data_IF_568664831293
#
_entry.id   IF_568664831293
#
_cell.length_a   1.000
_cell.length_b   1.000
_cell.length_c   1.000
_cell.angle_alpha   90.00
_cell.angle_beta   90.00
_cell.angle_gamma   90.00
#
_symmetry.space_group_name_H-M   'P 1'
#
loop_
_entity.id
_entity.type
_entity.pdbx_description
1 polymer ?
#
# COMPACT_ATOMS: atom_id res chain seq x y z
N UNK A 1 -2.10 -3.10 -24.84
CA UNK A 1 -2.98 -3.60 -24.75
C UNK A 1 -3.06 -3.01 -23.46
N UNK A 2 -4.19 -2.57 -22.74
CA UNK A 2 -3.80 -2.33 -21.10
C UNK A 2 -5.36 -3.14 -20.78
N UNK A 3 -4.70 -4.11 -19.61
CA UNK A 3 -5.82 -4.31 -18.82
C UNK A 3 -5.85 -3.59 -17.22
N UNK A 4 -6.92 -3.23 -16.78
CA UNK A 4 -7.19 -2.81 -15.97
C UNK A 4 -6.99 -3.54 -13.94
N UNK A 5 -6.75 -3.29 -13.16
CA UNK A 5 -6.46 -4.42 -12.25
C UNK A 5 -7.13 -3.02 -10.68
N UNK A 6 -7.96 -1.77 -11.76
CA UNK A 6 -8.78 -1.64 -10.24
C UNK A 6 -9.40 -2.08 -10.18
N UNK A 7 -10.57 -1.73 -8.86
CA UNK A 7 -11.81 -2.05 -8.57
C UNK A 7 -12.14 -3.27 -7.18
N UNK A 8 -12.22 -4.15 -7.13
CA UNK A 8 -12.09 -5.22 -6.00
C UNK A 8 -11.27 -5.75 -5.85
N UNK A 9 -10.54 -5.85 -4.26
CA UNK A 9 -9.35 -6.56 -4.29
C UNK A 9 -10.02 -6.84 -2.49
N UNK A 10 -9.39 -7.89 -2.07
CA UNK A 10 -9.00 -8.28 -0.71
C UNK A 10 -7.97 -7.87 -0.11
N UNK A 11 -8.14 -6.71 1.33
CA UNK A 11 -7.52 -7.00 2.21
C UNK A 11 -7.21 -7.15 3.69
N UNK A 12 -5.71 -7.32 3.83
CA UNK A 12 -5.63 -7.98 5.63
C UNK A 12 -4.99 -7.13 6.08
N UNK A 13 -4.01 -7.53 7.52
CA UNK A 13 -2.98 -7.29 7.91
C UNK A 13 -2.85 -8.00 8.91
N UNK A 14 -1.30 -8.01 9.51
CA UNK A 14 -0.80 -8.86 10.83
C UNK A 14 -1.72 -8.54 11.94
N UNK A 15 -2.66 -7.59 12.25
CA UNK A 15 -3.43 -7.63 13.19
C UNK A 15 -4.83 -7.79 13.15
N UNK A 16 -5.03 -8.33 11.78
CA UNK A 16 -6.65 -8.97 11.45
C UNK A 16 -6.62 -10.33 11.65
N UNK A 17 -7.70 -10.84 11.79
CA UNK A 17 -7.99 -12.65 11.54
C UNK A 17 -8.55 -12.61 10.31
N UNK A 18 -8.96 -11.98 9.76
CA UNK A 18 -9.83 -11.97 8.25
C UNK A 18 -9.59 -10.98 7.56
N UNK A 19 -9.75 -11.19 5.73
CA UNK A 19 -9.50 -10.72 4.74
C UNK A 19 -10.72 -10.04 4.85
N UNK A 20 -10.48 -8.94 4.29
CA UNK A 20 -12.00 -7.98 3.79
C UNK A 20 -12.09 -7.56 2.82
N UNK A 21 -13.19 -6.92 2.09
CA UNK A 21 -13.58 -6.45 0.73
C UNK A 21 -12.37 -5.14 1.09
N UNK A 22 -12.07 -5.57 -0.57
CA UNK A 22 -10.97 -3.59 -0.92
C UNK A 22 -11.24 -2.92 -2.05
N UNK A 23 -11.59 -1.78 -1.80
CA UNK A 23 -11.55 -1.14 -3.55
C UNK A 23 -10.09 -0.56 -3.91
N UNK A 24 -9.79 -0.60 -4.95
CA UNK A 24 -8.31 -0.29 -5.67
C UNK A 24 -8.52 0.61 -6.59
N UNK A 25 -8.37 2.34 -6.69
CA UNK A 25 -7.22 2.56 -5.86
C UNK A 25 -7.83 3.27 -4.54
N UNK A 26 -7.09 3.22 -3.20
CA UNK A 26 -7.48 3.30 -2.40
C UNK A 26 -6.42 2.83 -1.32
N UNK A 27 -7.00 3.19 0.28
CA UNK A 27 -6.19 2.91 1.03
C UNK A 27 -6.53 2.05 2.61
N UNK A 28 -6.07 1.49 3.39
CA UNK A 28 -6.36 0.66 4.30
C UNK A 28 -7.30 1.04 5.07
N UNK A 29 -6.87 2.46 5.72
CA UNK A 29 -7.75 2.75 6.23
C UNK A 29 -9.39 2.95 5.81
N UNK A 30 -9.66 3.67 4.34
CA UNK A 30 -10.52 3.75 4.04
C UNK A 30 -11.31 1.90 3.82
N UNK A 31 -10.35 1.19 3.62
CA UNK A 31 -11.27 0.06 3.66
C UNK A 31 -11.18 -0.75 4.73
N UNK A 32 -10.69 -0.48 6.24
CA UNK A 32 -11.04 -1.14 7.12
C UNK A 32 -12.33 -0.09 7.72
N UNK A 33 -12.45 1.44 7.25
CA UNK A 33 -13.72 1.89 7.86
C UNK A 33 -15.07 1.50 7.03
N UNK A 34 -14.56 1.09 5.81
CA UNK A 34 -15.78 0.95 5.23
C UNK A 34 -16.46 -0.63 5.15
N UNK A 35 -15.94 -2.04 5.79
CA UNK A 35 -15.95 -2.76 6.20
C UNK A 35 -16.18 -2.39 8.07
N UNK A 36 -16.38 -1.47 8.85
CA UNK A 36 -17.04 -0.71 9.64
C UNK A 36 -16.22 -1.71 11.06
N UNK A 37 -14.48 -1.85 10.56
CA UNK A 37 -13.24 -2.56 11.93
C UNK A 37 -12.69 -1.49 12.37
N UNK A 38 -12.90 -0.08 11.93
CA UNK A 38 -12.55 1.30 12.84
C UNK A 38 -13.46 2.30 12.38
N UNK A 39 -13.61 3.18 13.52
CA UNK A 39 -14.83 4.41 13.74
C UNK A 39 -13.79 5.48 12.65
N UNK A 40 -14.50 6.71 12.27
CA UNK A 40 -14.20 7.70 11.44
C UNK A 40 -12.92 8.44 11.99
N UNK A 41 -12.01 8.43 11.66
CA UNK A 41 -10.59 8.81 11.84
C UNK A 41 -10.65 10.29 12.52
N UNK A 42 -11.56 11.03 11.79
CA UNK A 42 -11.61 12.57 11.82
C UNK A 42 -12.61 12.31 12.98
N UNK A 43 -13.04 11.74 13.34
CA UNK A 43 -14.29 12.02 15.09
C UNK A 43 -13.44 12.08 16.26
N UNK A 44 -13.70 13.21 16.71
CA UNK A 44 -12.94 13.72 18.20
C UNK A 44 -11.71 12.65 18.60
N UNK A 45 -11.06 12.10 18.96
CA UNK A 45 -9.77 11.39 19.32
C UNK A 45 -9.64 10.21 18.65
N UNK A 46 -10.40 10.05 17.92
CA UNK A 46 -10.12 8.44 17.76
C UNK A 46 -8.80 8.53 16.11
N UNK A 47 -8.19 9.21 15.73
CA UNK A 47 -6.62 9.57 15.18
C UNK A 47 -5.72 8.72 16.13
N UNK A 48 -5.43 8.87 17.68
CA UNK A 48 -4.91 8.21 18.00
C UNK A 48 -4.51 6.50 18.24
N UNK A 49 -6.10 5.76 18.24
CA UNK A 49 -6.12 4.52 17.36
C UNK A 49 -5.97 4.30 16.40
N UNK A 50 -6.51 4.94 15.94
CA UNK A 50 -6.33 4.51 14.01
C UNK A 50 -4.85 4.79 13.80
N UNK A 51 -4.15 5.93 14.51
CA UNK A 51 -3.29 5.55 13.84
C UNK A 51 -1.66 4.68 14.62
N UNK A 52 -1.96 3.87 15.71
CA UNK A 52 -1.63 2.74 16.16
C UNK A 52 -1.73 1.20 15.27
N UNK A 53 -2.38 1.97 14.26
CA UNK A 53 -2.98 0.39 13.61
C UNK A 53 -1.71 0.62 12.30
N UNK A 54 -1.40 1.78 12.37
CA UNK A 54 0.31 1.49 11.25
C UNK A 54 1.31 1.36 11.61
N UNK A 55 1.26 0.98 12.77
CA UNK A 55 2.72 -0.53 13.14
C UNK A 55 2.46 -1.50 12.88
N UNK A 56 1.28 -1.84 11.93
CA UNK A 56 1.24 -2.88 11.52
C UNK A 56 1.40 -3.43 9.78
N UNK A 57 1.40 -4.51 9.23
CA UNK A 57 1.73 -4.89 8.07
C UNK A 57 0.65 -4.95 7.65
N UNK A 58 0.25 -4.59 5.80
CA UNK A 58 -1.00 -4.91 5.30
C UNK A 58 -0.95 -5.49 4.02
N UNK A 59 -1.97 -6.30 3.60
CA UNK A 59 -1.87 -7.14 2.45
C UNK A 59 -3.16 -6.63 1.79
N UNK A 60 -2.68 -6.68 0.54
CA UNK A 60 -3.37 -6.67 -0.08
C UNK A 60 -3.40 -7.89 -1.56
N UNK A 61 -4.46 -8.20 -2.06
CA UNK A 61 -4.35 -9.66 -2.87
C UNK A 61 -5.37 -9.25 -3.80
N UNK A 62 -5.84 -9.63 -5.27
CA UNK A 62 -6.67 -9.91 -6.31
C UNK A 62 -6.22 -11.00 -7.22
N UNK A 63 -6.88 -11.91 -7.45
CA UNK A 63 -6.94 -12.79 -8.91
C UNK A 63 -7.64 -12.29 -10.21
N UNK A 64 -6.82 -12.16 -10.94
CA UNK A 64 -7.69 -12.16 -12.14
C UNK A 64 -7.31 -13.07 -13.54
N UNK A 65 -7.90 -12.83 -14.86
CA UNK A 65 -7.25 -13.71 -16.00
C UNK A 65 -7.25 -12.69 -17.15
N UNK A 66 -5.82 -12.98 -17.76
CA UNK A 66 -5.15 -11.86 -18.88
C UNK A 66 -6.05 -12.67 -20.33
N UNK A 67 -6.76 -12.16 -21.05
CA UNK A 67 -6.93 -12.71 -22.38
C UNK A 67 -6.10 -13.23 -23.32
N UNK A 68 -5.78 -14.43 -23.72
CA UNK A 68 -4.31 -15.17 -24.49
C UNK A 68 -3.19 -13.99 -25.24
N UNK A 69 -4.12 -13.07 -25.59
CA UNK A 69 -3.46 -11.78 -26.56
C UNK A 69 -2.38 -11.46 -25.95
N UNK A 70 -2.26 -11.28 -24.18
CA UNK A 70 -0.99 -11.15 -23.46
C UNK A 70 0.05 -11.79 -23.16
N UNK A 71 -0.17 -13.10 -23.90
CA UNK A 71 1.07 -14.24 -23.38
C UNK A 71 1.71 -14.26 -25.26
N UNK A 72 1.66 -13.55 -26.20
CA UNK A 72 2.40 -13.32 -27.27
C UNK A 72 3.06 -12.08 -27.56
N UNK A 73 3.38 -11.45 -26.10
CA UNK A 73 4.03 -9.94 -25.44
C UNK A 73 4.51 -9.81 -24.51
N UNK A 74 5.36 -8.60 -24.77
CA UNK A 74 5.92 -8.15 -23.14
C UNK A 74 5.23 -7.58 -22.47
N UNK A 75 5.01 -7.60 -20.99
CA UNK A 75 4.41 -7.42 -20.38
C UNK A 75 4.66 -6.75 -18.89
N UNK A 76 3.54 -5.31 -18.86
CA UNK A 76 4.52 -4.55 -17.40
C UNK A 76 3.42 -4.12 -16.99
N UNK A 77 3.42 -3.95 -15.29
CA UNK A 77 2.86 -4.25 -14.01
C UNK A 77 3.08 -2.65 -13.72
N UNK A 78 1.94 -1.70 -13.97
CA UNK A 78 2.11 -0.27 -14.17
C UNK A 78 1.21 -0.05 -12.95
N UNK A 79 2.08 0.85 -11.76
CA UNK A 79 1.59 1.49 -10.48
C UNK A 79 1.62 2.58 -10.33
N UNK A 80 0.67 3.27 -10.66
CA UNK A 80 0.77 5.00 -10.65
C UNK A 80 1.07 5.36 -9.77
N UNK A 81 0.70 4.93 -8.24
CA UNK A 81 1.08 5.61 -7.02
C UNK A 81 0.41 4.20 -5.91
N UNK A 82 2.14 4.18 -5.12
CA UNK A 82 1.61 3.02 -4.20
C UNK A 82 2.11 3.78 -2.80
N UNK A 83 1.45 3.60 -1.82
CA UNK A 83 1.75 4.30 -0.53
C UNK A 83 2.24 3.44 0.97
N UNK A 84 3.08 3.01 1.03
CA UNK A 84 4.61 3.47 0.18
C UNK A 84 5.97 2.32 0.17
N UNK A 85 6.16 1.59 1.14
CA UNK A 85 7.13 0.50 1.40
C UNK A 85 5.93 -0.72 1.06
N UNK A 86 6.18 -1.09 -0.21
CA UNK A 86 5.83 -2.10 -0.97
C UNK A 86 6.67 -3.31 -1.18
N UNK A 87 6.57 -4.50 -0.96
CA UNK A 87 6.72 -5.94 -1.66
C UNK A 87 5.47 -6.37 -2.67
N UNK A 88 5.76 -6.58 -4.18
CA UNK A 88 5.07 -6.47 -5.01
C UNK A 88 4.88 -8.41 -5.08
N UNK A 89 4.26 -9.18 -5.55
CA UNK A 89 4.14 -10.71 -5.34
C UNK A 89 2.96 -10.77 -6.31
N UNK A 90 3.89 -11.46 -7.90
CA UNK A 90 2.88 -12.18 -8.47
C UNK A 90 3.26 -13.82 -8.76
N UNK A 91 2.15 -14.74 -8.56
CA UNK A 91 1.89 -16.09 -8.48
C UNK A 91 3.09 -16.36 -7.90
N UNK A 92 2.82 -16.27 -6.06
CA UNK A 92 4.31 -16.63 -5.10
C UNK A 92 5.68 -15.94 -5.45
N UNK A 93 6.07 -15.13 -6.24
CA UNK A 93 6.93 -14.72 -6.72
C UNK A 93 7.24 -13.14 -6.51
N UNK A 94 8.22 -12.80 -5.94
CA UNK A 94 8.90 -11.39 -5.95
C UNK A 94 8.97 -10.56 -6.87
N UNK A 95 8.48 -9.78 -7.32
CA UNK A 95 9.15 -9.03 -8.83
C UNK A 95 9.34 -7.56 -8.20
N UNK A 96 9.23 -7.33 -6.73
CA UNK A 96 9.76 -5.43 -6.69
C UNK A 96 9.37 -4.89 -5.57
N UNK A 97 10.46 -3.87 -4.78
CA UNK A 97 9.87 -3.60 -3.89
C UNK A 97 10.00 -1.76 -4.26
N UNK A 98 9.06 -1.26 -3.56
CA UNK A 98 8.88 0.18 -3.57
C UNK A 98 9.29 0.80 -2.26
N UNK A 99 9.50 2.22 -2.23
CA UNK A 99 9.55 3.02 -1.20
C UNK A 99 9.35 4.80 -1.46
N UNK A 100 8.27 4.90 -2.53
CA UNK A 100 8.50 6.49 -2.69
C UNK A 100 7.18 6.11 -3.40
N UNK A 101 6.13 6.87 -2.34
CA UNK A 101 4.20 7.32 -2.87
C UNK A 101 4.52 7.92 -4.19
N UNK A 102 5.22 9.03 -4.39
CA UNK A 102 5.31 10.15 -5.41
C UNK A 102 5.47 9.43 -6.79
N UNK A 103 6.19 8.72 -7.14
CA UNK A 103 6.53 7.54 -8.43
C UNK A 103 5.36 6.74 -8.90
N UNK A 104 5.28 7.12 -10.37
CA UNK A 104 4.60 5.60 -11.42
C UNK A 104 5.97 4.57 -11.30
N UNK A 105 5.54 3.76 -11.06
CA UNK A 105 6.32 2.07 -10.94
C UNK A 105 6.04 1.80 -12.20
N UNK A 106 6.62 0.93 -13.21
CA UNK A 106 7.01 -0.20 -14.19
C UNK A 106 7.92 -1.05 -14.01
N UNK A 107 7.08 -2.35 -14.02
CA UNK A 107 8.08 -3.42 -13.87
C UNK A 107 7.72 -4.38 -15.24
N UNK A 108 8.44 -4.96 -15.55
CA UNK A 108 8.54 -6.40 -16.48
C UNK A 108 7.74 -7.60 -15.19
N UNK A 109 6.40 -7.94 -16.29
CA UNK A 109 6.31 -9.17 -15.39
C UNK A 109 5.49 -10.42 -16.08
N UNK A 110 6.25 -10.43 -17.60
CA UNK A 110 6.08 -11.08 -18.10
C UNK A 110 6.60 -12.75 -18.15
N UNK A 111 7.74 -13.05 -17.45
CA UNK A 111 8.43 -13.96 -16.57
C UNK A 111 7.74 -15.01 -15.39
N UNK A 112 6.78 -14.13 -14.87
CA UNK A 112 6.14 -14.37 -13.66
C UNK A 112 4.34 -14.62 -14.24
N UNK A 113 3.74 -14.01 -15.42
CA UNK A 113 2.72 -14.36 -15.69
C UNK A 113 1.97 -16.13 -16.20
N UNK A 114 1.08 -16.79 -15.63
CA UNK A 114 0.62 -17.97 -15.87
C UNK A 114 -0.64 -17.65 -17.01
N UNK A 115 -0.88 -18.77 -18.06
CA UNK A 115 -2.22 -18.79 -18.74
C UNK A 115 -3.36 -19.37 -17.83
N UNK A 116 -4.15 -18.48 -18.19
CA UNK A 116 -5.48 -18.39 -16.90
C UNK A 116 -5.10 -17.75 -15.76
N UNK A 117 -5.95 -18.79 -14.58
CA UNK A 117 -5.89 -17.42 -13.19
C UNK A 117 -4.20 -17.20 -12.94
N UNK A 118 -4.39 -15.60 -12.21
CA UNK A 118 -3.27 -15.06 -11.88
C UNK A 118 -3.50 -14.57 -10.69
N UNK A 119 -2.82 -14.60 -9.31
CA UNK A 119 -2.43 -13.97 -8.14
C UNK A 119 -1.39 -13.12 -8.17
N UNK A 120 -2.02 -11.42 -7.59
CA UNK A 120 -0.97 -10.58 -7.52
C UNK A 120 -1.37 -10.00 -6.22
N UNK A 121 0.05 -9.71 -5.40
CA UNK A 121 -0.18 -9.70 -4.09
C UNK A 121 0.42 -8.33 -3.61
N UNK A 122 0.22 -6.99 -2.82
CA UNK A 122 1.11 -6.27 -2.11
C UNK A 122 1.46 -6.47 -0.89
N UNK A 123 2.56 -6.40 -0.14
CA UNK A 123 2.57 -6.31 0.86
C UNK A 123 3.32 -4.76 1.88
N UNK A 124 2.63 -4.24 2.04
CA UNK A 124 3.25 -2.98 2.67
C UNK A 124 3.72 -2.71 3.90
N UNK A 125 4.80 -2.58 4.33
CA UNK A 125 5.49 -2.78 5.62
C UNK A 125 5.20 -0.71 6.57
N UNK A 126 4.60 -1.44 7.33
CA UNK A 126 4.64 -0.62 8.42
C UNK A 126 5.09 0.78 8.49
N UNK A 127 5.10 2.37 7.78
CA UNK A 127 5.69 3.29 8.01
C UNK A 127 6.29 3.77 8.90
N UNK A 128 5.41 3.53 10.12
CA UNK A 128 5.75 3.85 11.70
C UNK A 128 7.10 3.50 12.12
N UNK A 129 7.03 1.94 11.84
CA UNK A 129 8.16 1.03 12.23
C UNK A 129 9.02 1.70 11.39
N UNK A 130 9.01 1.41 10.18
CA UNK A 130 10.09 1.80 9.37
C UNK A 130 11.07 3.00 9.91
N UNK A 131 10.30 4.47 9.53
CA UNK A 131 11.05 5.76 10.40
C UNK A 131 11.24 5.61 11.52
N UNK A 132 10.94 4.93 12.78
CA UNK A 132 11.51 5.11 13.77
C UNK A 132 12.94 3.92 13.82
N UNK A 133 13.04 2.62 13.08
CA UNK A 133 13.93 2.25 12.61
C UNK A 133 14.92 3.13 12.09
N UNK A 134 14.85 3.71 11.12
CA UNK A 134 15.96 4.59 10.14
C UNK A 134 16.51 6.15 11.34
N UNK A 135 15.66 6.34 12.29
CA UNK A 135 16.17 7.46 13.20
C UNK A 135 16.83 6.87 13.89
N UNK A 136 16.62 6.09 14.56
CA UNK A 136 18.03 4.97 15.07
C UNK A 136 18.75 4.97 14.64
N UNK A 137 19.41 4.76 13.22
CA UNK A 137 20.22 4.37 12.23
C UNK A 137 20.74 5.67 11.77
N UNK A 138 20.46 6.39 11.51
CA UNK A 138 20.40 8.16 11.30
C UNK A 138 19.58 9.04 12.01
N UNK A 139 20.19 9.84 13.09
CA UNK A 139 19.40 10.77 14.02
C UNK A 139 19.43 11.95 12.60
N UNK A 140 18.61 12.18 12.40
CA UNK A 140 18.02 13.50 12.02
C UNK A 140 17.84 14.50 13.63
N UNK A 141 18.21 16.35 12.90
CA UNK A 141 17.72 16.99 13.91
C UNK A 141 15.99 17.59 13.58
N UNK A 142 14.90 16.65 14.06
CA UNK A 142 13.90 16.67 13.46
C UNK A 142 12.99 18.44 14.11
N UNK A 143 12.19 18.73 13.18
CA UNK A 143 11.34 20.26 13.67
C UNK A 143 10.38 19.90 14.68
N UNK A 144 9.28 20.71 14.68
CA UNK A 144 8.25 20.10 15.25
C UNK A 144 7.49 19.05 14.68
N UNK A 145 8.11 18.03 14.10
CA UNK A 145 7.28 16.86 13.73
C UNK A 145 7.99 16.06 13.48
N UNK A 146 8.06 15.28 14.21
CA UNK A 146 8.86 13.79 14.54
C UNK A 146 8.94 12.80 13.09
N UNK A 147 9.95 11.78 12.98
CA UNK A 147 9.45 10.60 11.95
C UNK A 147 9.31 10.46 10.70
N UNK A 148 9.24 11.81 9.86
CA UNK A 148 8.77 11.72 8.99
C UNK A 148 9.70 11.55 7.09
N UNK A 149 11.56 12.26 7.81
CA UNK A 149 12.22 12.68 7.07
C UNK A 149 12.85 11.73 6.35
N UNK A 150 12.69 10.64 6.82
CA UNK A 150 13.26 9.09 5.90
C UNK A 150 12.47 8.29 4.92
N UNK A 151 11.36 8.60 5.03
CA UNK A 151 10.30 7.98 4.14
C UNK A 151 9.63 9.03 3.04
N UNK A 152 9.71 8.37 1.83
CA UNK A 152 9.46 9.28 0.75
C UNK A 152 7.92 9.13 0.87
N UNK A 153 7.16 10.11 1.26
CA UNK A 153 5.37 9.70 1.80
C UNK A 153 5.02 10.82 1.75
N UNK A 154 3.74 11.47 1.35
CA UNK A 154 3.21 12.76 1.55
C UNK A 154 3.68 13.34 3.47
N UNK A 155 4.42 13.84 3.73
CA UNK A 155 4.68 14.41 5.32
C UNK A 155 3.76 14.49 5.77
N UNK A 156 2.74 16.03 5.49
CA UNK A 156 1.34 16.16 6.51
C UNK A 156 0.74 15.01 7.16
N UNK A 157 1.34 13.15 6.10
CA UNK A 157 0.21 12.39 6.94
C UNK A 157 0.76 11.61 8.25
N UNK A 158 2.30 12.53 8.50
CA UNK A 158 2.72 12.29 9.85
C UNK A 158 2.01 13.41 10.98
N UNK A 159 1.41 14.09 10.37
CA UNK A 159 0.96 15.22 11.56
C UNK A 159 1.31 16.20 10.90
N UNK A 160 0.90 17.67 11.53
CA UNK A 160 1.02 19.21 11.17
C UNK A 160 0.58 19.82 11.61
N UNK A 161 0.65 21.18 11.85
CA UNK A 161 -0.17 22.35 12.71
C UNK A 161 -1.34 22.75 12.58
N UNK A 162 -1.87 21.93 11.92
CA UNK A 162 -3.94 21.57 11.25
C UNK A 162 -4.23 20.36 11.03
N UNK A 163 -3.25 19.56 10.98
CA UNK A 163 -3.81 17.98 10.08
C UNK A 163 -2.99 17.03 10.97
N UNK A 164 -4.00 15.57 11.31
CA UNK A 164 -4.09 14.60 12.16
C UNK A 164 -2.68 13.75 11.85
N UNK A 165 -2.13 13.31 12.46
CA UNK A 165 -0.96 11.83 12.24
C UNK A 165 -2.12 10.56 11.87
N UNK A 166 -1.96 10.51 11.04
CA UNK A 166 -2.23 9.25 9.81
C UNK A 166 -1.87 8.94 8.68
N UNK A 167 -0.47 8.33 9.16
CA UNK A 167 0.22 7.62 8.22
C UNK A 167 -0.37 6.32 7.70
N UNK A 168 -1.44 6.38 6.91
CA UNK A 168 -2.06 5.52 5.75
C UNK A 168 -1.02 4.45 4.98
N UNK A 169 -1.68 3.16 4.09
CA UNK A 169 -0.99 2.95 3.19
C UNK A 169 -2.05 2.62 2.52
N UNK A 170 -1.45 1.62 0.67
CA UNK A 170 -2.28 1.19 0.40
C UNK A 170 -2.11 1.69 -1.50
N UNK A 171 -3.07 0.89 -1.86
CA UNK A 171 -2.22 1.21 -3.38
C UNK A 171 -3.22 2.74 -3.86
N UNK A 172 -2.72 3.77 -4.04
CA UNK A 172 -3.61 4.77 -4.01
C UNK A 172 -3.78 5.63 -4.99
N UNK A 173 -3.36 5.32 -5.85
CA UNK A 173 -3.67 5.35 -7.41
C UNK A 173 -3.87 4.22 -8.22
N UNK A 174 -4.02 4.50 -9.67
CA UNK A 174 -4.14 3.34 -10.78
C UNK A 174 -3.43 2.27 -10.86
N UNK A 175 -3.79 1.42 -11.66
CA UNK A 175 -3.15 -0.02 -11.34
C UNK A 175 -3.17 -0.89 -12.84
N UNK A 176 -2.51 -1.42 -13.60
CA UNK A 176 -2.62 -1.96 -14.80
C UNK A 176 -1.60 -3.01 -14.90
#
# INVERSE_FOLDING_TARGET
MRFSLNGKWQMSGTNLAHWYDAIVPGSVYSDLRDNQVINNPYYRDNEYEIKALMEHDYFYRREFILPKTFFKKHNYLICHGLDTLATIILNGEVIAHTNNMHRTYRFEVTPYLKEGKNLIEFCFASPLRYVDEKVKQCPLHEGTIRRFSHLRKAHYMFGWDWGPELPDAGIWQDIF
#
